data_IF_131309464077
#
_entry.id   IF_131309464077
#
_cell.length_a   1.000
_cell.length_b   1.000
_cell.length_c   1.000
_cell.angle_alpha   90.00
_cell.angle_beta   90.00
_cell.angle_gamma   90.00
#
_symmetry.space_group_name_H-M   'P 1'
#
loop_
_entity.id
_entity.type
_entity.pdbx_description
1 polymer ?
#
# COMPACT_ATOMS: atom_id res chain seq x y z
N UNK A 1 -24.13 -4.73 -11.52
CA UNK A 1 -24.99 -4.87 -9.90
C UNK A 1 -24.44 -3.87 -9.41
N UNK A 2 -25.46 -2.87 -8.83
CA UNK A 2 -25.60 -1.31 -8.24
C UNK A 2 -24.38 -1.37 -8.07
N UNK A 3 -24.06 0.16 -7.92
CA UNK A 3 -22.84 1.28 -7.53
C UNK A 3 -23.98 2.06 -6.76
N UNK A 4 -24.12 1.45 -5.76
CA UNK A 4 -25.46 2.52 -4.81
C UNK A 4 -23.87 3.37 -3.74
N UNK A 5 -24.26 4.75 -3.99
CA UNK A 5 -23.42 5.60 -3.66
C UNK A 5 -22.89 5.15 -2.12
N UNK A 6 -21.70 4.44 -1.38
CA UNK A 6 -20.77 4.62 -0.75
C UNK A 6 -20.90 5.80 0.32
N UNK A 7 -21.39 6.41 1.33
CA UNK A 7 -20.55 7.46 2.08
C UNK A 7 -19.61 6.73 3.10
N UNK A 8 -18.88 8.15 3.08
CA UNK A 8 -17.65 7.82 4.49
C UNK A 8 -17.82 8.92 5.12
N UNK A 9 -18.11 8.01 6.84
CA UNK A 9 -18.19 9.29 7.77
C UNK A 9 -16.45 9.30 7.93
N UNK A 10 -16.20 10.82 8.14
CA UNK A 10 -14.84 10.96 8.53
C UNK A 10 -14.62 11.38 10.08
N UNK A 11 -14.37 10.97 11.45
CA UNK A 11 -14.30 12.22 12.29
C UNK A 11 -12.59 12.34 12.55
N UNK A 12 -12.71 13.59 12.92
CA UNK A 12 -11.32 14.43 13.39
C UNK A 12 -11.13 14.29 14.61
N UNK A 13 -10.04 13.76 15.00
CA UNK A 13 -9.10 13.32 16.35
C UNK A 13 -7.71 14.24 16.67
N UNK A 14 -7.89 14.79 17.75
CA UNK A 14 -6.62 15.36 18.19
C UNK A 14 -5.32 14.89 18.81
N UNK A 15 -6.12 13.55 19.45
CA UNK A 15 -5.15 12.59 20.02
C UNK A 15 -5.20 11.34 19.08
N UNK A 16 -4.27 10.22 19.64
CA UNK A 16 -3.98 8.93 18.88
C UNK A 16 -5.21 8.42 19.80
N UNK A 17 -5.21 8.55 21.22
CA UNK A 17 -5.98 8.06 22.01
C UNK A 17 -7.67 8.34 22.01
N UNK A 18 -8.04 9.34 21.21
CA UNK A 18 -9.32 9.50 21.12
C UNK A 18 -9.48 8.94 19.66
N UNK A 19 -8.58 8.75 18.67
CA UNK A 19 -8.54 8.20 17.57
C UNK A 19 -8.78 6.53 17.42
N UNK A 20 -8.30 6.10 18.64
CA UNK A 20 -8.25 4.76 18.70
C UNK A 20 -9.43 3.88 19.40
N UNK A 21 -9.71 5.56 19.97
CA UNK A 21 -11.25 4.87 20.71
C UNK A 21 -12.71 5.36 19.93
N UNK A 22 -12.56 6.02 19.20
CA UNK A 22 -13.50 5.92 17.91
C UNK A 22 -13.04 5.22 16.45
N UNK A 23 -12.19 4.71 16.69
CA UNK A 23 -11.68 3.62 15.96
C UNK A 23 -12.32 1.91 16.26
N UNK A 24 -12.21 1.53 17.38
CA UNK A 24 -13.26 0.47 18.06
C UNK A 24 -14.74 0.88 18.26
N UNK A 25 -15.10 2.35 18.59
CA UNK A 25 -16.68 2.40 18.45
C UNK A 25 -17.39 1.96 17.22
N UNK A 26 -16.10 2.43 16.20
CA UNK A 26 -16.53 2.14 15.00
C UNK A 26 -16.54 0.51 14.52
N UNK A 27 -15.50 -0.16 15.14
CA UNK A 27 -15.16 -1.78 14.55
C UNK A 27 -16.37 -2.32 15.72
N UNK A 28 -17.16 -2.39 16.76
CA UNK A 28 -18.29 -2.49 17.73
C UNK A 28 -19.86 -2.92 16.87
N UNK A 29 -19.41 -1.81 16.09
CA UNK A 29 -20.70 -1.66 14.79
C UNK A 29 -20.38 -3.29 14.04
N UNK A 30 -21.78 -3.17 13.61
CA UNK A 30 -21.95 -4.41 12.41
C UNK A 30 -21.11 -3.85 11.31
N UNK A 31 -20.18 -3.36 11.32
CA UNK A 31 -19.31 -3.18 10.28
C UNK A 31 -18.00 -3.56 9.73
N UNK A 32 -17.59 -4.50 7.86
CA UNK A 32 -16.58 -5.46 8.21
C UNK A 32 -15.19 -4.39 8.65
N UNK A 33 -14.12 -5.10 9.18
CA UNK A 33 -13.08 -3.82 9.79
C UNK A 33 -12.17 -3.33 8.31
N UNK A 34 -12.48 -4.27 7.08
CA UNK A 34 -11.63 -3.43 5.75
C UNK A 34 -12.35 -2.06 5.44
N UNK A 35 -13.40 -1.66 6.10
CA UNK A 35 -14.56 -0.64 5.98
C UNK A 35 -14.12 0.75 6.84
N UNK A 36 -12.92 0.43 7.71
CA UNK A 36 -12.61 1.53 8.93
C UNK A 36 -11.24 1.30 8.49
N UNK A 37 -10.94 3.21 8.29
CA UNK A 37 -9.37 3.19 7.99
C UNK A 37 -8.80 4.30 8.77
N UNK A 38 -7.64 4.41 9.29
CA UNK A 38 -7.08 6.16 9.28
C UNK A 38 -5.93 6.76 8.39
N UNK A 39 -6.19 8.19 8.69
CA UNK A 39 -5.73 8.92 7.53
C UNK A 39 -4.78 9.89 8.66
N UNK A 40 -3.51 9.61 8.85
CA UNK A 40 -2.64 10.52 9.45
C UNK A 40 -1.54 11.16 8.52
N UNK A 41 -0.64 12.37 9.00
CA UNK A 41 -0.07 13.02 8.36
C UNK A 41 1.67 12.08 8.95
N UNK A 42 0.82 11.67 9.87
CA UNK A 42 2.54 10.98 10.69
C UNK A 42 2.03 9.12 10.36
N UNK A 43 3.66 8.38 10.19
CA UNK A 43 3.07 6.93 10.49
C UNK A 43 3.21 6.31 11.38
N UNK A 44 1.80 5.83 11.74
CA UNK A 44 1.50 4.99 12.81
C UNK A 44 1.86 3.88 13.24
N UNK A 45 2.35 3.04 13.78
CA UNK A 45 2.21 1.52 14.25
C UNK A 45 0.94 0.91 14.03
N UNK A 46 0.78 -0.22 13.02
CA UNK A 46 -0.54 -1.21 13.07
C UNK A 46 -0.94 -1.11 14.11
N UNK A 47 -2.63 -1.45 14.06
CA UNK A 47 -2.62 -1.50 15.51
C UNK A 47 -2.87 -0.51 16.43
N UNK A 48 -1.87 0.68 16.19
CA UNK A 48 -2.34 1.92 17.30
C UNK A 48 -4.07 2.77 17.07
N UNK A 49 -4.46 2.69 16.18
CA UNK A 49 -5.69 3.00 16.04
C UNK A 49 -6.62 2.38 15.14
N UNK A 50 -6.23 1.64 13.98
CA UNK A 50 -6.95 0.50 13.42
C UNK A 50 -5.66 -0.82 12.83
N UNK A 51 -6.44 -1.65 12.64
CA UNK A 51 -5.11 -2.72 12.31
C UNK A 51 -5.67 -3.00 10.91
N UNK A 52 -4.64 -2.79 9.57
CA UNK A 52 -4.70 -3.05 8.58
C UNK A 52 -5.39 -5.25 7.96
N UNK A 53 -6.20 -5.21 7.44
CA UNK A 53 -6.14 -6.36 7.45
C UNK A 53 -5.17 -6.79 5.89
N UNK A 54 -4.74 -6.05 5.37
CA UNK A 54 -4.07 -6.30 4.08
C UNK A 54 -2.71 -6.72 4.15
N UNK A 55 -2.55 -8.47 3.80
CA UNK A 55 -1.49 -8.57 3.94
C UNK A 55 -0.66 -7.96 2.77
N UNK A 56 0.94 -8.30 3.12
CA UNK A 56 1.99 -7.51 2.35
C UNK A 56 2.49 -8.64 1.72
N UNK A 57 1.86 -8.64 0.48
CA UNK A 57 2.27 -9.68 -0.22
C UNK A 57 3.43 -9.36 -1.46
N UNK A 58 3.77 -7.81 -1.84
CA UNK A 58 4.44 -7.80 -2.39
C UNK A 58 6.25 -8.48 -2.27
N UNK A 59 6.71 -8.45 -1.20
CA UNK A 59 8.10 -9.40 -1.10
C UNK A 59 8.26 -10.82 -1.66
N UNK A 60 7.02 -11.18 -1.93
CA UNK A 60 7.04 -12.69 -2.70
C UNK A 60 7.34 -11.99 -4.51
N UNK A 61 6.50 -11.20 -5.12
CA UNK A 61 6.71 -10.41 -6.66
C UNK A 61 8.78 -10.28 -6.50
N UNK A 62 8.98 -9.27 -5.51
CA UNK A 62 10.83 -9.35 -5.56
C UNK A 62 11.35 -10.02 -5.78
N UNK A 63 11.12 -11.55 -4.73
CA UNK A 63 12.07 -12.91 -4.82
C UNK A 63 11.78 -13.43 -6.03
N UNK A 64 10.59 -13.75 -7.19
CA UNK A 64 10.22 -13.87 -8.25
C UNK A 64 11.22 -13.17 -9.66
N UNK A 65 11.11 -12.01 -9.14
CA UNK A 65 11.33 -11.29 -10.23
C UNK A 65 13.08 -10.96 -10.10
N UNK A 66 13.79 -11.32 -8.85
CA UNK A 66 14.91 -11.48 -8.61
C UNK A 66 15.38 -12.66 -9.54
N UNK A 67 14.49 -14.20 -9.43
CA UNK A 67 15.46 -14.76 -10.00
C UNK A 67 15.07 -15.16 -11.78
N UNK A 68 13.99 -14.34 -11.83
CA UNK A 68 13.73 -13.74 -13.29
C UNK A 68 15.12 -12.61 -13.88
N UNK A 69 15.34 -12.16 -13.35
CA UNK A 69 16.69 -10.91 -13.54
C UNK A 69 17.83 -11.81 -13.29
N UNK A 70 18.17 -12.79 -12.67
CA UNK A 70 19.19 -13.92 -12.38
C UNK A 70 19.44 -14.98 -13.74
N UNK A 71 18.26 -15.34 -13.96
CA UNK A 71 18.23 -15.95 -15.36
C UNK A 71 18.58 -15.90 -16.46
N UNK A 72 18.06 -14.15 -16.06
CA UNK A 72 18.01 -13.11 -17.46
C UNK A 72 19.75 -12.23 -17.96
N UNK A 73 20.03 -12.49 -16.61
CA UNK A 73 21.89 -12.30 -16.98
C UNK A 73 22.60 -13.20 -16.49
N UNK A 74 22.19 -14.36 -16.74
CA UNK A 74 23.41 -15.57 -17.15
C UNK A 74 22.71 -16.08 -18.75
N UNK A 75 22.09 -15.58 -19.21
CA UNK A 75 21.22 -16.15 -20.11
C UNK A 75 21.86 -14.85 -20.79
N UNK A 76 21.62 -14.01 -20.49
CA UNK A 76 22.28 -12.80 -21.27
C UNK A 76 24.13 -12.98 -21.81
N UNK A 77 24.70 -13.13 -20.57
CA UNK A 77 26.16 -13.63 -20.98
C UNK A 77 26.11 -14.64 -21.31
N UNK A 78 25.72 -16.09 -21.62
CA UNK A 78 25.99 -16.63 -22.33
C UNK A 78 25.60 -16.55 -23.68
N UNK A 79 24.14 -15.93 -23.90
CA UNK A 79 23.81 -15.71 -25.27
C UNK A 79 25.49 -14.40 -25.76
N UNK A 80 26.32 -14.01 -25.36
CA UNK A 80 26.76 -12.95 -25.97
C UNK A 80 28.34 -13.87 -26.23
N UNK A 81 28.48 -14.89 -25.08
CA UNK A 81 29.56 -15.73 -25.57
C UNK A 81 29.10 -16.47 -26.82
N UNK A 82 28.43 -16.78 -26.96
CA UNK A 82 27.61 -17.90 -28.14
C UNK A 82 27.86 -16.94 -29.76
N UNK A 83 27.58 -15.46 -29.54
CA UNK A 83 27.26 -14.57 -30.62
C UNK A 83 28.61 -14.25 -30.78
N UNK A 84 29.61 -13.83 -30.12
CA UNK A 84 30.65 -13.45 -29.82
C UNK A 84 31.58 -13.89 -29.05
N UNK A 85 32.53 -15.12 -29.68
CA UNK A 85 33.40 -15.55 -29.02
C UNK A 85 34.77 -14.97 -29.11
N UNK A 86 35.28 -14.46 -27.86
CA UNK A 86 36.59 -13.54 -27.77
C UNK A 86 37.83 -13.80 -26.63
N UNK A 87 38.53 -14.79 -27.28
CA UNK A 87 39.28 -15.00 -26.29
C UNK A 87 39.76 -13.37 -25.67
N UNK A 88 39.87 -12.79 -24.26
CA UNK A 88 40.41 -11.79 -23.65
C UNK A 88 41.57 -12.28 -22.95
N UNK A 89 42.64 -11.48 -23.02
CA UNK A 89 43.87 -11.76 -21.67
C UNK A 89 44.16 -13.19 -21.49
N UNK A 90 44.14 -14.01 -22.73
CA UNK A 90 44.54 -15.88 -22.57
C UNK A 90 43.22 -16.52 -21.82
N UNK A 91 41.97 -15.48 -21.25
CA UNK A 91 40.88 -16.41 -20.11
C UNK A 91 39.98 -16.82 -21.22
N UNK A 92 39.00 -18.04 -20.50
CA UNK A 92 38.39 -18.98 -21.19
C UNK A 92 36.90 -17.98 -21.61
N UNK A 93 36.81 -18.41 -22.52
CA UNK A 93 35.54 -17.41 -23.25
C UNK A 93 34.46 -16.96 -22.12
N UNK A 94 33.96 -18.46 -21.35
CA UNK A 94 32.73 -18.52 -20.20
C UNK A 94 33.85 -18.26 -18.88
N UNK A 95 34.12 -17.07 -18.41
CA UNK A 95 34.54 -16.50 -17.34
C UNK A 95 33.65 -16.62 -15.79
N UNK A 96 33.41 -17.06 -14.99
CA UNK A 96 33.13 -17.15 -13.70
C UNK A 96 33.05 -15.79 -13.27
N UNK A 97 34.09 -15.04 -12.89
CA UNK A 97 33.67 -13.82 -12.39
C UNK A 97 32.82 -12.57 -13.15
N UNK A 98 33.05 -12.28 -14.34
CA UNK A 98 32.75 -11.28 -15.04
C UNK A 98 30.71 -11.99 -15.38
N UNK A 99 30.93 -13.30 -15.56
CA UNK A 99 29.34 -13.84 -15.28
C UNK A 99 28.51 -13.59 -14.02
N UNK A 100 29.02 -13.59 -13.08
CA UNK A 100 28.68 -13.61 -11.78
C UNK A 100 28.24 -12.13 -11.46
N UNK A 101 29.09 -11.90 -11.65
CA UNK A 101 28.76 -9.77 -11.36
C UNK A 101 27.83 -9.18 -12.91
N UNK A 102 27.58 -9.96 -13.63
CA UNK A 102 26.46 -9.35 -15.01
C UNK A 102 25.18 -9.74 -14.27
N UNK A 103 25.15 -11.52 -13.78
CA UNK A 103 24.19 -11.83 -13.26
C UNK A 103 23.20 -11.23 -12.00
N UNK A 104 24.47 -10.92 -10.76
CA UNK A 104 24.13 -10.08 -9.69
C UNK A 104 23.48 -8.89 -9.97
N UNK A 105 23.90 -8.35 -10.51
CA UNK A 105 22.87 -6.44 -11.45
C UNK A 105 21.52 -6.92 -12.13
N UNK A 106 21.68 -7.97 -13.00
CA UNK A 106 20.70 -8.07 -13.62
C UNK A 106 19.03 -8.73 -12.31
N UNK A 107 19.56 -9.36 -11.76
CA UNK A 107 18.90 -10.04 -10.55
C UNK A 107 18.45 -8.36 -9.36
N UNK A 108 19.48 -7.85 -9.14
CA UNK A 108 18.90 -6.76 -8.41
C UNK A 108 18.13 -6.08 -9.25
N UNK A 109 18.61 -5.48 -10.61
CA UNK A 109 17.61 -4.68 -11.23
C UNK A 109 16.35 -5.14 -11.83
N UNK A 110 15.78 -6.47 -11.87
CA UNK A 110 14.73 -7.29 -11.39
C UNK A 110 13.54 -6.99 -10.37
N UNK A 111 14.95 -7.32 -9.24
CA UNK A 111 14.15 -6.79 -7.68
C UNK A 111 13.43 -5.52 -7.48
N UNK A 112 14.61 -4.44 -8.11
CA UNK A 112 14.43 -3.58 -7.57
C UNK A 112 12.92 -2.91 -8.47
N UNK A 113 12.78 -2.77 -9.84
CA UNK A 113 11.78 -2.99 -10.59
C UNK A 113 10.54 -3.25 -10.12
N UNK A 114 10.48 -4.53 -9.90
CA UNK A 114 9.36 -5.07 -9.22
C UNK A 114 8.84 -4.52 -7.80
N UNK A 115 9.41 -4.48 -7.00
CA UNK A 115 9.72 -3.43 -6.10
C UNK A 115 8.99 -1.80 -6.09
N UNK A 116 9.35 -1.89 -7.46
CA UNK A 116 9.09 -0.45 -7.80
C UNK A 116 7.32 -0.67 -8.14
N UNK A 117 7.29 -1.21 -8.85
CA UNK A 117 6.14 -1.76 -9.76
C UNK A 117 4.63 -2.08 -8.73
N UNK A 118 5.21 -3.09 -7.70
CA UNK A 118 4.64 -3.47 -6.60
C UNK A 118 4.08 -2.40 -5.22
N UNK A 119 5.20 -1.13 -5.41
CA UNK A 119 4.51 -0.48 -4.40
C UNK A 119 3.52 0.55 -5.07
N UNK A 120 3.95 0.93 -6.44
CA UNK A 120 2.82 1.73 -7.21
C UNK A 120 1.62 0.91 -7.35
N UNK A 121 1.12 0.20 -7.11
CA UNK A 121 -0.17 -1.46 -7.50
C UNK A 121 -0.39 -1.31 -6.00
N UNK A 122 0.19 -1.50 -4.74
CA UNK A 122 -0.15 -1.55 -3.64
C UNK A 122 -0.41 -0.09 -2.73
N UNK A 123 -0.02 1.28 -3.20
CA UNK A 123 -0.77 1.98 -2.60
C UNK A 123 -1.82 3.03 -3.49
N UNK A 124 -2.06 2.11 -4.54
CA UNK A 124 -3.18 2.44 -5.40
C UNK A 124 -2.82 3.64 -6.07
N UNK A 125 -1.76 3.84 -6.58
CA UNK A 125 -1.57 5.06 -7.44
C UNK A 125 -2.18 5.56 -8.60
N UNK A 126 -2.13 4.32 -9.26
CA UNK A 126 -2.52 3.79 -10.77
C UNK A 126 -4.33 4.32 -11.03
N UNK A 127 -4.95 4.47 -9.53
CA UNK A 127 -5.93 4.53 -9.24
C UNK A 127 -6.62 5.91 -9.43
N UNK A 128 -6.29 6.65 -10.70
CA UNK A 128 -6.46 8.02 -10.82
C UNK A 128 -7.86 8.65 -10.92
N UNK A 129 -9.07 8.35 -11.07
CA UNK A 129 -10.57 8.65 -10.95
C UNK A 129 -11.51 8.66 -9.75
N UNK A 130 -10.76 7.78 -8.46
CA UNK A 130 -11.58 7.80 -7.65
C UNK A 130 -11.34 8.90 -6.37
N UNK A 131 -12.60 9.64 -6.29
CA UNK A 131 -12.69 11.11 -5.56
C UNK A 131 -12.24 10.10 -3.89
N UNK A 132 -10.96 10.34 -3.50
CA UNK A 132 -10.38 9.92 -2.27
C UNK A 132 -10.86 11.26 -0.99
N UNK A 133 -11.54 10.46 -0.29
CA UNK A 133 -12.10 11.41 1.13
C UNK A 133 -10.94 11.92 1.54
N UNK A 134 -10.35 13.63 1.75
CA UNK A 134 -9.44 14.19 2.25
C UNK A 134 -9.94 14.89 2.41
N UNK A 135 -9.45 15.27 4.34
CA UNK A 135 -9.31 16.94 4.69
C UNK A 135 -8.16 17.31 5.12
N UNK A 136 -7.93 18.78 4.57
CA UNK A 136 -6.59 19.34 4.85
C UNK A 136 -6.29 19.51 6.23
N UNK A 137 -6.82 19.86 7.05
CA UNK A 137 -6.54 19.43 8.17
C UNK A 137 -5.57 18.35 8.86
N UNK A 138 -5.73 17.28 7.91
CA UNK A 138 -4.78 15.93 8.70
C UNK A 138 -3.14 16.61 8.39
N UNK A 139 -2.98 17.45 7.72
CA UNK A 139 -1.78 18.03 7.48
C UNK A 139 -1.29 18.77 8.96
N UNK A 140 -2.30 19.70 9.47
CA UNK A 140 -2.05 20.45 10.82
C UNK A 140 -1.73 19.69 11.96
N UNK A 141 -1.72 17.91 11.78
CA UNK A 141 -1.35 17.40 13.17
C UNK A 141 -2.65 16.38 13.33
N UNK A 142 -3.75 16.56 12.85
CA UNK A 142 -5.05 15.91 13.14
C UNK A 142 -5.37 14.17 12.51
N UNK A 143 -5.80 13.57 13.36
CA UNK A 143 -6.01 11.84 12.77
C UNK A 143 -7.74 11.67 12.59
N UNK A 144 -7.86 11.66 11.36
CA UNK A 144 -8.74 10.77 10.54
C UNK A 144 -9.25 10.09 10.90
N UNK A 145 -10.14 9.61 11.59
CA UNK A 145 -10.95 8.00 11.50
C UNK A 145 -12.38 7.76 10.28
N UNK A 146 -12.10 7.48 9.29
CA UNK A 146 -12.91 7.07 8.09
C UNK A 146 -13.41 5.56 8.64
N UNK A 147 -15.33 5.64 8.01
CA UNK A 147 -15.39 4.36 8.02
C UNK A 147 -16.89 4.50 6.45
N UNK A 148 -16.51 3.36 5.87
CA UNK A 148 -17.15 3.55 4.79
C UNK A 148 -18.74 2.38 4.92
N UNK A 149 -19.31 3.44 4.68
CA UNK A 149 -21.11 2.49 5.21
C UNK A 149 -22.30 2.90 4.26
N UNK A 150 -23.32 2.61 4.47
CA UNK A 150 -24.37 2.39 3.50
C UNK A 150 -24.90 4.36 4.06
N UNK A 151 -25.63 4.57 3.04
CA UNK A 151 -26.28 5.38 3.09
C UNK A 151 -27.82 5.31 4.22
N UNK A 152 -27.83 6.61 4.98
CA UNK A 152 -29.23 6.42 6.35
C UNK A 152 -28.92 5.92 7.75
N UNK A 153 -29.16 5.28 8.13
CA UNK A 153 -29.17 4.88 9.84
C UNK A 153 -27.56 4.87 10.48
N UNK A 154 -27.09 3.48 9.14
CA UNK A 154 -25.49 3.10 9.86
C UNK A 154 -24.66 4.38 9.57
N UNK A 155 -25.09 5.22 8.52
CA UNK A 155 -24.09 6.23 8.67
C UNK A 155 -24.06 7.14 9.77
N UNK A 156 -25.33 7.33 10.33
CA UNK A 156 -25.83 8.19 11.40
C UNK A 156 -25.20 7.85 12.61
N UNK A 157 -25.58 6.36 13.21
CA UNK A 157 -24.55 5.56 14.01
C UNK A 157 -23.24 5.49 13.98
N UNK A 158 -22.55 5.62 12.90
CA UNK A 158 -21.22 5.79 12.22
C UNK A 158 -20.46 7.15 12.98
N UNK A 159 -21.02 8.02 12.97
CA UNK A 159 -21.18 9.70 13.11
C UNK A 159 -21.39 9.53 14.65
N UNK A 160 -22.40 8.91 15.35
CA UNK A 160 -22.68 8.79 16.86
C UNK A 160 -21.43 8.61 17.20
N UNK A 161 -20.98 7.31 16.94
CA UNK A 161 -20.68 6.85 17.60
C UNK A 161 -18.55 7.56 17.80
N UNK A 162 -18.31 7.92 16.69
CA UNK A 162 -17.56 9.42 16.78
C UNK A 162 -17.57 10.58 17.20
N UNK A 163 -18.90 10.84 17.69
CA UNK A 163 -18.98 12.07 18.32
C UNK A 163 -18.63 11.31 19.76
N UNK A 164 -19.69 11.21 20.06
CA UNK A 164 -19.34 10.45 21.45
C UNK A 164 -18.04 10.52 22.51
N UNK A 165 -16.74 9.74 21.53
CA UNK A 165 -15.41 9.52 21.36
C UNK A 165 -14.46 10.73 21.35
N UNK A 166 -15.01 11.76 21.01
CA UNK A 166 -14.20 13.25 20.94
C UNK A 166 -14.04 13.47 19.64
N UNK A 167 -14.57 12.86 18.50
CA UNK A 167 -14.39 13.58 17.43
C UNK A 167 -14.81 15.09 17.00
N UNK A 168 -14.00 16.16 17.21
CA UNK A 168 -13.67 17.72 17.12
C UNK A 168 -14.82 17.98 15.58
N UNK A 169 -14.53 17.29 14.60
CA UNK A 169 -15.03 17.50 13.08
C UNK A 169 -15.89 16.44 12.79
N UNK A 170 -17.20 15.96 12.19
CA UNK A 170 -17.65 15.12 11.87
C UNK A 170 -18.04 15.52 10.08
N UNK A 171 -17.89 14.68 9.19
CA UNK A 171 -17.93 14.78 7.81
C UNK A 171 -18.49 13.65 7.14
N UNK A 172 -19.66 14.03 6.13
CA UNK A 172 -20.23 12.68 5.52
C UNK A 172 -19.99 12.86 4.08
N UNK A 173 -19.43 12.18 3.43
CA UNK A 173 -18.93 12.71 2.22
C UNK A 173 -19.42 11.47 1.28
N UNK A 174 -20.15 11.31 0.11
CA UNK A 174 -19.91 10.38 -1.08
C UNK A 174 -18.38 10.64 -1.67
N UNK A 175 -18.06 8.72 -1.21
CA UNK A 175 -16.69 8.90 -1.95
C UNK A 175 -16.04 7.17 -1.45
N UNK A 176 -14.71 6.85 -1.44
CA UNK A 176 -14.78 5.44 -1.35
C UNK A 176 -13.19 5.80 -0.49
N UNK A 177 -12.91 4.92 0.06
CA UNK A 177 -11.83 5.09 1.11
C UNK A 177 -10.21 4.56 0.43
#
# INVERSE_FOLDING_TARGET
>A
MSGEGRMVVIGLFDSVEGAAAGARSLLALPLPADRVTTISSVALPDGAVVHDPRPIRFPWIVVLFWFVGAVFGAGLTLYSYLVYPMITAGKPIATVPPTIIVTYEMAMLGALLSTLVAAFVSIGLARIRRKKVYDPRIHDGRIAVCAAVEPGDQARRAADALMERGGTSIRTEEGEL
#
